data_IF_188181882109
#
_entry.id   IF_188181882109
#
_cell.length_a   1.000
_cell.length_b   1.000
_cell.length_c   1.000
_cell.angle_alpha   90.00
_cell.angle_beta   90.00
_cell.angle_gamma   90.00
#
_symmetry.space_group_name_H-M   'P 1'
#
loop_
_entity.id
_entity.type
_entity.pdbx_description
1 polymer ?
#
# COMPACT_ATOMS: atom_id res chain seq x y z
N UNK A 1 -34.63 22.21 -22.47
CA UNK A 1 -34.99 21.00 -21.83
C UNK A 1 -34.65 20.06 -22.32
N UNK A 2 -33.42 19.04 -22.10
CA UNK A 2 -32.89 18.30 -20.67
C UNK A 2 -31.42 18.51 -19.82
N UNK A 3 -31.30 18.87 -18.58
CA UNK A 3 -30.81 18.48 -18.13
C UNK A 3 -30.26 17.28 -17.30
N UNK A 4 -29.26 16.62 -17.27
CA UNK A 4 -29.62 15.59 -16.79
C UNK A 4 -27.90 14.65 -16.35
N UNK A 5 -27.41 14.96 -15.30
CA UNK A 5 -26.73 14.19 -15.02
C UNK A 5 -25.49 13.77 -15.31
N UNK A 6 -24.18 15.01 -15.45
CA UNK A 6 -22.78 15.02 -14.90
C UNK A 6 -22.97 14.27 -13.83
N UNK A 7 -22.90 13.39 -13.25
CA UNK A 7 -21.80 12.32 -12.36
C UNK A 7 -20.90 13.31 -11.73
N UNK A 8 -21.08 14.20 -10.82
CA UNK A 8 -19.36 14.19 -10.30
C UNK A 8 -19.24 13.20 -9.28
N UNK A 9 -17.94 12.44 -10.08
CA UNK A 9 -17.65 11.78 -9.18
C UNK A 9 -16.74 12.39 -8.22
N UNK A 10 -17.02 13.01 -6.98
CA UNK A 10 -16.46 13.93 -6.04
C UNK A 10 -14.80 12.69 -5.99
N UNK A 11 -13.66 13.40 -6.08
CA UNK A 11 -12.70 12.87 -6.10
C UNK A 11 -12.58 12.63 -4.51
N UNK A 12 -12.76 11.94 -3.60
CA UNK A 12 -12.31 11.30 -2.18
C UNK A 12 -11.05 11.41 -1.96
N UNK A 13 -10.77 12.57 -1.32
CA UNK A 13 -9.02 13.14 -0.97
C UNK A 13 -8.50 12.30 -0.09
N UNK A 14 -7.51 11.62 -0.31
CA UNK A 14 -6.72 10.75 0.18
C UNK A 14 -6.35 11.40 1.86
N UNK A 15 -7.10 10.30 2.63
CA UNK A 15 -6.85 10.86 4.04
C UNK A 15 -5.72 10.44 4.57
N UNK A 16 -4.65 11.26 5.16
CA UNK A 16 -3.70 11.40 5.77
C UNK A 16 -3.50 11.47 7.35
N UNK A 17 -3.13 10.32 8.32
CA UNK A 17 -3.42 10.43 9.60
C UNK A 17 -1.83 10.27 10.28
N UNK A 18 -1.68 11.35 11.07
CA UNK A 18 -0.67 11.25 11.33
C UNK A 18 -0.82 10.64 13.37
N UNK A 19 -0.17 9.12 13.32
CA UNK A 19 -0.47 8.62 14.46
C UNK A 19 0.71 9.19 15.28
N UNK A 20 1.80 9.59 15.20
CA UNK A 20 3.05 10.23 15.83
C UNK A 20 3.92 10.54 14.57
N UNK A 21 5.13 11.48 15.59
CA UNK A 21 6.29 12.64 14.85
C UNK A 21 6.76 11.21 13.79
N UNK A 22 6.67 10.12 13.78
CA UNK A 22 7.53 9.03 12.73
C UNK A 22 6.51 8.29 12.01
N UNK A 23 4.86 8.73 12.31
CA UNK A 23 4.23 7.16 11.66
C UNK A 23 2.99 7.92 11.10
N UNK A 24 2.92 7.90 10.15
CA UNK A 24 1.59 8.05 9.00
C UNK A 24 0.56 6.83 8.85
N UNK A 25 -0.34 7.37 8.49
CA UNK A 25 -1.12 6.29 8.06
C UNK A 25 -1.76 7.18 6.82
N UNK A 26 -2.36 6.03 5.77
CA UNK A 26 -3.28 6.23 4.88
C UNK A 26 -3.82 5.04 4.54
N UNK A 27 -5.34 5.53 4.12
CA UNK A 27 -6.71 4.40 3.86
C UNK A 27 -6.87 4.27 2.83
N UNK A 28 -6.42 3.19 2.09
CA UNK A 28 -6.93 3.03 0.41
C UNK A 28 -8.23 3.08 0.06
N UNK A 29 -8.86 3.00 -0.85
CA UNK A 29 -10.30 3.41 -1.44
C UNK A 29 -10.94 2.02 -1.31
N UNK A 30 -10.80 1.01 -0.73
CA UNK A 30 -11.23 -0.34 -0.97
C UNK A 30 -12.28 -1.07 0.39
N UNK A 31 -13.30 -0.29 0.89
CA UNK A 31 -13.97 -0.58 1.92
C UNK A 31 -14.49 -1.65 1.57
N UNK A 32 -14.54 -2.46 2.78
CA UNK A 32 -15.37 -3.77 3.35
C UNK A 32 -15.71 -4.25 3.89
N UNK A 33 -15.69 -5.51 4.52
CA UNK A 33 -16.00 -6.37 5.35
C UNK A 33 -14.82 -6.56 6.20
N UNK A 34 -13.86 -7.26 5.20
CA UNK A 34 -12.26 -7.39 5.85
C UNK A 34 -11.34 -6.07 6.15
N UNK A 35 -11.51 -5.22 5.20
CA UNK A 35 -10.92 -3.44 5.36
C UNK A 35 -11.42 -2.63 6.33
N UNK A 36 -12.58 -2.77 6.54
CA UNK A 36 -13.58 -1.23 7.35
C UNK A 36 -13.76 -0.42 6.35
N UNK A 37 -12.92 0.69 7.04
CA UNK A 37 -13.30 1.83 5.71
C UNK A 37 -12.07 2.03 4.47
N UNK A 38 -10.99 0.85 4.36
CA UNK A 38 -10.01 0.71 3.50
C UNK A 38 -8.89 0.27 4.51
N UNK A 39 -7.79 -0.57 3.20
CA UNK A 39 -6.57 -1.07 3.55
C UNK A 39 -6.06 0.65 4.07
N UNK A 40 -5.31 0.07 5.21
CA UNK A 40 -4.51 0.68 5.70
C UNK A 40 -2.64 0.72 5.37
N UNK A 41 -2.48 1.61 4.56
CA UNK A 41 -1.03 1.70 4.29
C UNK A 41 -0.13 2.20 5.66
N UNK A 42 1.33 2.16 6.09
CA UNK A 42 1.84 3.06 6.88
C UNK A 42 3.10 3.64 6.45
N UNK A 43 3.27 4.78 6.74
CA UNK A 43 4.65 5.41 6.38
C UNK A 43 5.42 5.52 8.03
N UNK A 44 6.65 5.17 7.84
CA UNK A 44 7.51 5.05 9.11
C UNK A 44 8.63 6.18 8.38
N UNK A 45 9.16 7.24 9.81
CA UNK A 45 10.16 7.78 9.22
C UNK A 45 9.74 9.35 8.32
N UNK A 46 10.96 10.17 8.19
CA UNK A 46 10.46 11.34 7.11
C UNK A 46 11.37 11.11 6.03
N UNK A 47 12.62 11.31 6.43
CA UNK A 47 13.80 11.46 5.24
C UNK A 47 14.43 10.11 4.29
N UNK A 48 14.48 9.06 5.52
CA UNK A 48 14.12 7.10 5.39
C UNK A 48 12.86 6.84 5.51
N UNK A 49 12.06 6.81 4.40
CA UNK A 49 10.54 5.84 4.79
C UNK A 49 10.77 4.52 4.62
N UNK A 50 10.27 3.57 5.55
CA UNK A 50 9.57 2.33 5.23
C UNK A 50 8.03 2.55 5.63
N UNK A 51 7.77 2.03 3.79
CA UNK A 51 6.28 2.00 3.67
C UNK A 51 5.76 0.37 3.84
N UNK A 52 4.68 0.13 4.63
CA UNK A 52 4.17 -0.68 5.00
C UNK A 52 2.85 -1.21 4.57
N UNK A 53 2.91 -2.50 4.07
CA UNK A 53 1.60 -2.56 3.45
C UNK A 53 0.72 -1.81 2.60
N UNK A 54 1.44 -1.40 1.19
CA UNK A 54 0.96 -0.46 0.28
C UNK A 54 -0.28 -0.75 -0.26
N UNK A 55 -1.08 -1.73 0.21
CA UNK A 55 -2.45 -1.90 -0.48
C UNK A 55 -2.68 -2.34 -1.26
N UNK A 56 -4.34 -2.74 -2.13
CA UNK A 56 -4.43 -3.20 -3.19
C UNK A 56 -4.08 -2.46 -4.26
N UNK A 57 -3.72 -3.47 -5.54
CA UNK A 57 -3.73 -2.66 -6.69
C UNK A 57 -3.85 -1.21 -7.50
N UNK A 58 -4.60 -0.75 -6.18
CA UNK A 58 -4.95 0.31 -6.81
C UNK A 58 -3.70 1.47 -7.47
N UNK A 59 -4.02 2.09 -8.63
CA UNK A 59 -2.66 2.91 -8.95
C UNK A 59 -2.76 4.28 -8.29
N UNK A 60 -4.17 4.94 -8.20
CA UNK A 60 -4.37 6.16 -7.89
C UNK A 60 -3.27 5.67 -5.99
N UNK A 61 -3.79 4.94 -5.38
CA UNK A 61 -3.06 4.98 -3.83
C UNK A 61 -1.68 4.84 -4.05
N UNK A 62 -0.94 3.65 -4.51
CA UNK A 62 0.29 4.02 -5.28
C UNK A 62 1.05 5.38 -5.38
N UNK A 63 0.17 6.05 -6.52
CA UNK A 63 0.77 7.13 -6.87
C UNK A 63 0.70 8.65 -5.95
N UNK A 64 -0.25 8.07 -5.15
CA UNK A 64 -0.47 9.01 -3.62
C UNK A 64 0.66 8.91 -2.98
N UNK A 65 1.03 7.46 -2.86
CA UNK A 65 2.32 6.80 -1.70
C UNK A 65 3.20 7.90 -2.05
N UNK A 66 3.68 7.44 -3.43
CA UNK A 66 4.98 7.84 -4.35
C UNK A 66 4.66 9.30 -4.40
N UNK A 67 3.96 9.97 -4.25
CA UNK A 67 3.90 11.64 -4.53
C UNK A 67 4.20 12.18 -2.98
N UNK A 68 3.58 11.62 -1.92
CA UNK A 68 4.01 11.62 -0.49
C UNK A 68 5.16 11.61 0.24
N UNK A 69 5.95 10.15 -0.67
CA UNK A 69 6.83 9.53 -0.04
C UNK A 69 7.94 10.45 -0.63
N UNK A 70 7.87 10.40 -2.09
CA UNK A 70 9.25 10.78 -3.60
C UNK A 70 10.08 9.75 -3.30
N UNK A 71 11.63 10.29 -3.27
CA UNK A 71 12.62 9.49 -3.12
C UNK A 71 12.89 8.85 -1.88
N UNK A 72 12.36 9.55 -0.79
CA UNK A 72 12.78 8.60 0.95
C UNK A 72 12.46 7.38 0.61
N UNK A 73 11.89 6.98 -0.13
CA UNK A 73 11.30 5.62 0.06
C UNK A 73 12.39 4.42 0.10
N UNK A 74 13.01 3.97 1.12
CA UNK A 74 14.37 3.35 1.65
C UNK A 74 13.72 1.82 0.83
N UNK A 75 12.50 1.19 1.76
CA UNK A 75 12.12 -0.18 1.55
C UNK A 75 10.83 0.01 1.75
N UNK A 76 10.22 -1.59 0.94
CA UNK A 76 8.39 -1.33 1.17
C UNK A 76 8.49 -2.98 2.02
N UNK A 77 7.84 -3.04 3.11
CA UNK A 77 7.38 -4.21 4.06
C UNK A 77 6.71 -4.53 3.71
N UNK A 78 6.07 -5.92 3.34
CA UNK A 78 4.85 -6.73 3.63
C UNK A 78 4.99 -7.88 4.89
N UNK A 79 3.90 -7.29 5.48
CA UNK A 79 3.41 -7.70 6.41
C UNK A 79 2.56 -9.23 6.51
N UNK A 80 2.09 -9.47 5.01
CA UNK A 80 1.42 -11.09 5.23
C UNK A 80 0.92 -10.55 3.75
N UNK A 81 0.86 -11.70 2.98
CA UNK A 81 0.75 -11.72 1.72
C UNK A 81 -0.75 -12.07 0.64
N UNK A 82 -1.89 -11.69 1.86
CA UNK A 82 -3.31 -11.89 0.65
C UNK A 82 -3.60 -10.72 0.16
N UNK A 83 -3.96 -10.71 -0.89
CA UNK A 83 -4.72 -10.15 -2.25
C UNK A 83 -5.32 -9.02 -2.09
N UNK A 84 -5.73 -8.18 -0.74
CA UNK A 84 -6.04 -7.92 -0.16
C UNK A 84 -5.38 -6.53 0.30
N UNK A 85 -4.14 -6.64 0.23
CA UNK A 85 -3.32 -6.03 1.06
C UNK A 85 -1.91 -5.88 0.24
N UNK A 86 -1.38 -6.79 -0.25
CA UNK A 86 -0.03 -6.70 -0.80
C UNK A 86 0.29 -6.27 -2.25
N UNK A 87 -0.45 -7.04 -3.16
CA UNK A 87 -0.62 -6.40 -4.84
C UNK A 87 -0.10 -5.30 -5.02
N UNK A 88 0.04 -3.56 -3.98
CA UNK A 88 0.41 -2.67 -4.23
C UNK A 88 1.87 -2.91 -4.11
N UNK A 89 2.58 -3.33 -3.26
CA UNK A 89 4.19 -3.70 -3.18
C UNK A 89 4.97 -3.51 -4.49
N UNK A 90 3.90 -4.26 -5.78
CA UNK A 90 4.97 -4.68 -6.36
C UNK A 90 5.14 -3.43 -7.76
N UNK A 91 3.63 -2.78 -7.40
CA UNK A 91 3.28 -1.79 -8.16
C UNK A 91 4.11 -0.35 -7.50
N UNK A 92 4.19 -0.76 -6.30
CA UNK A 92 5.40 0.82 -5.56
C UNK A 92 6.38 0.52 -6.17
N UNK A 93 7.29 -0.93 -5.93
CA UNK A 93 8.71 -1.13 -6.76
C UNK A 93 9.08 -0.67 -7.67
N UNK A 94 7.67 -1.14 -9.04
CA UNK A 94 8.10 -0.89 -10.35
C UNK A 94 8.05 1.21 -10.32
N UNK A 95 7.65 1.96 -9.57
CA UNK A 95 7.15 3.24 -9.45
C UNK A 95 8.19 3.89 -8.61
N UNK A 96 9.12 3.22 -8.16
CA UNK A 96 10.25 4.26 -7.10
C UNK A 96 11.61 3.51 -7.05
N UNK A 97 11.77 2.28 -7.47
CA UNK A 97 12.89 0.78 -7.24
C UNK A 97 13.17 0.20 -6.23
N UNK A 98 12.36 0.89 -5.07
CA UNK A 98 11.88 0.47 -3.45
C UNK A 98 12.68 -0.83 -3.35
N UNK A 99 12.95 -1.58 -2.80
CA UNK A 99 13.44 -3.25 -2.52
C UNK A 99 11.87 -3.18 -1.65
N UNK A 100 11.15 -4.36 -1.63
CA UNK A 100 10.56 -5.29 -0.88
C UNK A 100 10.88 -6.26 -0.64
N UNK A 101 10.54 -6.12 1.28
CA UNK A 101 10.88 -7.13 1.88
C UNK A 101 9.64 -8.04 2.66
N UNK A 102 9.66 -8.80 3.07
CA UNK A 102 8.63 -9.48 3.66
C UNK A 102 8.72 -10.95 4.31
N UNK A 103 7.50 -11.69 4.13
CA UNK A 103 7.58 -13.16 4.24
C UNK A 103 6.73 -14.22 4.16
N UNK A 104 7.40 -15.32 3.27
CA UNK A 104 6.62 -16.19 2.58
C UNK A 104 4.99 -16.69 3.30
N UNK A 105 4.60 -17.03 3.40
CA UNK A 105 3.14 -17.40 3.91
C UNK A 105 3.39 -18.91 3.74
N UNK A 106 3.20 -19.78 5.10
CA UNK A 106 3.36 -20.90 5.03
C UNK A 106 2.16 -21.68 4.77
N UNK A 107 1.16 -21.13 4.36
CA UNK A 107 0.06 -21.31 3.35
C UNK A 107 0.10 -21.12 2.27
N UNK A 108 -1.35 -21.41 1.55
CA UNK A 108 -1.20 -21.18 -0.09
C UNK A 108 -3.11 -20.78 -0.13
N UNK A 109 -3.62 -20.38 1.13
CA UNK A 109 -4.94 -19.66 0.77
C UNK A 109 -4.74 -18.79 0.35
N UNK A 110 -5.47 -17.83 -0.42
CA UNK A 110 -5.61 -16.40 -0.59
C UNK A 110 -4.60 -15.56 -0.98
N UNK A 111 -3.12 -15.96 -1.22
CA UNK A 111 -1.78 -15.15 -1.17
C UNK A 111 -1.96 -14.82 -2.78
N UNK A 112 -1.01 -13.66 -2.62
CA UNK A 112 -0.78 -12.77 -3.85
C UNK A 112 0.34 -13.70 -4.76
N UNK A 113 -0.03 -13.90 -5.79
CA UNK A 113 1.05 -14.50 -6.59
C UNK A 113 2.25 -13.59 -7.11
N UNK A 114 1.81 -12.18 -6.93
CA UNK A 114 2.51 -11.07 -7.36
C UNK A 114 3.88 -11.08 -6.92
N UNK A 115 3.86 -11.33 -5.69
CA UNK A 115 5.51 -11.44 -4.73
C UNK A 115 6.19 -12.36 -4.83
N UNK A 116 6.09 -13.05 -5.91
CA UNK A 116 7.05 -14.34 -6.32
C UNK A 116 8.89 -13.57 -6.69
N UNK A 117 8.88 -12.30 -6.43
CA UNK A 117 9.79 -11.92 -6.64
C UNK A 117 10.73 -10.79 -5.54
N UNK A 118 9.85 -11.25 -4.08
CA UNK A 118 10.07 -10.44 -2.96
C UNK A 118 11.50 -11.28 -2.20
N UNK A 119 12.51 -10.27 -2.07
CA UNK A 119 13.46 -10.83 -1.08
C UNK A 119 13.08 -11.10 0.27
N UNK A 120 12.77 -12.43 0.37
CA UNK A 120 12.10 -12.88 1.68
C UNK A 120 13.15 -12.73 2.56
N UNK A 121 13.04 -12.51 4.09
CA UNK A 121 13.98 -12.22 5.22
C UNK A 121 13.58 -13.51 5.49
N UNK A 122 15.10 -14.50 5.48
CA UNK A 122 15.44 -15.23 6.14
C UNK A 122 15.66 -15.38 7.39
N UNK A 123 14.26 -15.97 8.28
CA UNK A 123 14.61 -16.82 9.58
C UNK A 123 15.96 -17.49 9.93
N UNK A 124 17.13 -16.45 10.12
CA UNK A 124 18.06 -17.42 10.72
C UNK A 124 17.55 -17.91 12.57
N UNK A 125 17.96 -19.01 12.85
CA UNK A 125 17.80 -19.82 13.74
C UNK A 125 18.94 -19.96 13.74
#
# INVERSE_FOLDING_TARGET
>A
MERWLVCFQETKVMKITELSPLVRRITADNSGVFTGPGTNTYLIGRDEITVIDPGPASKDHIENIAKICGEDIKQILVTHTHNDHSPGAKLLHQRTAAPVKGMKALHNEMQDPTLSHIQFLKMET
#
